data_IF_779769674744
#
_entry.id   IF_779769674744
#
_cell.length_a   1.000
_cell.length_b   1.000
_cell.length_c   1.000
_cell.angle_alpha   90.00
_cell.angle_beta   90.00
_cell.angle_gamma   90.00
#
_symmetry.space_group_name_H-M   'P 1'
#
loop_
_entity.id
_entity.type
_entity.pdbx_description
1 polymer ?
#
# COMPACT_ATOMS: atom_id res chain seq x y z
N UNK A 1 -0.49 -28.87 -14.52
CA UNK A 1 0.04 -27.79 -14.78
C UNK A 1 -0.68 -26.24 -15.00
N UNK A 2 -2.30 -26.81 -15.07
CA UNK A 2 -3.41 -25.45 -15.17
C UNK A 2 -3.90 -25.19 -13.26
N UNK A 3 -4.04 -26.16 -12.91
CA UNK A 3 -4.45 -25.87 -11.28
C UNK A 3 -2.67 -25.19 -10.78
N UNK A 4 -1.70 -25.27 -11.15
CA UNK A 4 -0.16 -24.73 -10.59
C UNK A 4 -0.26 -23.67 -10.83
N UNK A 5 -0.09 -23.60 -12.10
CA UNK A 5 -0.71 -21.63 -12.74
C UNK A 5 -1.62 -21.21 -11.82
N UNK A 6 -2.94 -21.30 -11.69
CA UNK A 6 -3.46 -20.75 -11.22
C UNK A 6 -3.29 -20.44 -9.56
N UNK A 7 -3.11 -21.17 -9.16
CA UNK A 7 -2.45 -21.11 -7.60
C UNK A 7 -1.01 -20.12 -7.81
N UNK A 8 -0.12 -20.46 -8.52
CA UNK A 8 0.67 -19.04 -8.73
C UNK A 8 0.10 -17.37 -8.75
N UNK A 9 -0.64 -17.60 -10.16
CA UNK A 9 -1.06 -16.54 -10.45
C UNK A 9 -1.77 -15.52 -9.08
N UNK A 10 -2.92 -16.53 -8.10
CA UNK A 10 -3.23 -16.08 -7.08
C UNK A 10 -2.70 -15.72 -6.12
N UNK A 11 -1.40 -16.00 -6.41
CA UNK A 11 0.16 -15.83 -5.01
C UNK A 11 0.65 -14.73 -5.46
N UNK A 12 0.99 -14.51 -6.89
CA UNK A 12 1.78 -13.30 -7.90
C UNK A 12 0.27 -11.79 -7.00
N UNK A 13 -0.76 -12.21 -7.34
CA UNK A 13 -1.78 -11.01 -7.64
C UNK A 13 -1.88 -10.58 -6.19
N UNK A 14 -1.91 -11.69 -4.98
CA UNK A 14 -2.20 -11.14 -3.68
C UNK A 14 -0.92 -9.92 -3.55
N UNK A 15 0.48 -10.64 -3.67
CA UNK A 15 1.49 -10.11 -3.09
C UNK A 15 1.63 -8.49 -4.36
N UNK A 16 1.07 -8.37 -5.61
CA UNK A 16 0.99 -7.10 -6.24
C UNK A 16 0.53 -6.50 -5.77
N UNK A 17 -0.88 -7.13 -5.06
CA UNK A 17 -1.75 -5.95 -4.51
C UNK A 17 -1.50 -5.38 -3.13
N UNK A 18 -1.21 -6.51 -2.29
CA UNK A 18 -0.56 -5.77 -1.13
C UNK A 18 0.32 -4.74 -1.20
N UNK A 19 1.42 -4.58 -2.06
CA UNK A 19 2.29 -4.00 -2.40
C UNK A 19 2.14 -2.54 -2.93
N UNK A 20 1.28 -2.22 -4.53
CA UNK A 20 1.52 -1.60 -4.72
C UNK A 20 -0.21 -0.50 -4.03
N UNK A 21 -0.95 -1.28 -3.77
CA UNK A 21 -2.40 -0.38 -3.23
C UNK A 21 -1.99 0.26 -2.18
N UNK A 22 -0.86 -0.06 -1.33
CA UNK A 22 -0.19 1.03 -0.21
C UNK A 22 0.59 2.26 -0.71
N UNK A 23 1.10 1.83 -1.64
CA UNK A 23 2.25 2.51 -2.32
C UNK A 23 1.53 3.88 -3.11
N UNK A 24 0.49 3.08 -4.53
CA UNK A 24 -0.34 4.28 -4.29
C UNK A 24 -1.48 5.46 -3.58
N UNK A 25 -1.74 4.54 -2.65
CA UNK A 25 -2.66 5.07 -1.29
C UNK A 25 -1.81 6.57 -0.68
N UNK A 26 -0.50 5.99 -0.32
CA UNK A 26 0.28 7.20 0.06
C UNK A 26 0.71 8.53 -0.70
N UNK A 27 1.08 7.89 -2.31
CA UNK A 27 1.04 8.97 -2.98
C UNK A 27 0.23 10.05 -3.30
N UNK A 28 -1.26 9.48 -3.00
CA UNK A 28 -2.79 9.96 -3.61
C UNK A 28 -2.73 10.98 -2.57
N UNK A 29 -2.35 10.30 -1.09
CA UNK A 29 -2.59 11.01 0.02
C UNK A 29 -1.91 11.97 0.16
N UNK A 30 -0.08 12.01 0.03
CA UNK A 30 0.86 12.71 -0.34
C UNK A 30 0.36 14.11 -0.95
N UNK A 31 -0.15 14.23 -1.74
CA UNK A 31 -0.68 14.83 -2.89
C UNK A 31 -1.53 15.71 -2.28
N UNK A 32 -2.53 14.69 -1.31
CA UNK A 32 -3.45 16.15 -0.95
C UNK A 32 -3.05 16.29 -0.04
N UNK A 33 -2.04 16.01 0.80
CA UNK A 33 -1.82 16.36 1.99
C UNK A 33 -0.25 18.01 1.82
N UNK A 34 0.14 17.51 0.72
CA UNK A 34 1.45 18.80 0.49
C UNK A 34 0.61 20.20 -0.10
N UNK A 35 -0.65 19.66 -0.67
CA UNK A 35 -1.57 20.65 -1.61
C UNK A 35 -2.25 21.50 -0.33
N UNK A 36 -2.71 21.05 0.48
CA UNK A 36 -4.43 21.32 1.39
C UNK A 36 -3.04 21.86 3.14
N UNK A 37 -2.50 21.20 3.47
CA UNK A 37 -2.12 20.97 5.12
C UNK A 37 -0.08 20.54 4.69
N UNK A 38 0.29 21.93 4.04
CA UNK A 38 1.58 21.92 3.99
C UNK A 38 2.07 21.56 4.92
N UNK A 39 2.08 22.42 6.55
CA UNK A 39 3.06 22.16 7.53
C UNK A 39 3.06 21.28 8.22
N UNK A 40 1.86 20.20 8.15
CA UNK A 40 2.08 18.76 8.80
C UNK A 40 2.61 17.87 7.69
N UNK A 41 2.35 18.17 6.42
CA UNK A 41 2.58 16.79 5.70
C UNK A 41 3.33 16.22 5.82
N UNK A 42 4.50 16.32 5.86
CA UNK A 42 5.84 15.29 5.75
C UNK A 42 5.22 14.10 6.85
N UNK A 43 4.79 14.96 7.91
CA UNK A 43 4.54 13.76 9.51
C UNK A 43 3.23 13.05 8.89
N UNK A 44 2.29 13.76 8.26
CA UNK A 44 0.83 12.90 8.63
C UNK A 44 1.26 11.86 7.52
N UNK A 45 1.96 12.13 6.58
CA UNK A 45 2.50 11.27 5.44
C UNK A 45 3.10 10.12 6.25
N UNK A 46 4.08 10.17 6.63
CA UNK A 46 4.99 8.94 7.61
C UNK A 46 4.19 8.21 8.40
N UNK A 47 3.33 9.17 9.28
CA UNK A 47 2.23 8.35 9.78
C UNK A 47 1.24 7.72 8.81
N UNK A 48 0.91 7.70 8.14
CA UNK A 48 -0.18 7.08 7.30
C UNK A 48 0.93 6.33 6.52
N UNK A 49 1.58 5.95 5.94
CA UNK A 49 2.27 5.18 5.19
C UNK A 49 2.76 3.84 6.40
N UNK A 50 3.55 4.41 7.15
CA UNK A 50 3.53 3.14 8.43
C UNK A 50 2.72 2.63 9.03
N UNK A 51 1.18 3.14 9.48
CA UNK A 51 0.10 2.69 9.70
C UNK A 51 -0.33 1.82 7.92
N UNK A 52 0.07 1.86 7.11
CA UNK A 52 -0.77 1.55 5.80
C UNK A 52 0.41 0.21 5.84
N UNK A 53 1.88 0.14 6.13
CA UNK A 53 2.82 -1.07 6.60
C UNK A 53 2.00 -2.15 7.55
N UNK A 54 1.68 -1.22 8.25
CA UNK A 54 1.20 -2.34 9.71
C UNK A 54 0.38 -3.03 8.90
N UNK A 55 -1.41 -2.52 8.48
CA UNK A 55 -2.24 -3.08 8.35
C UNK A 55 -1.83 -4.04 6.86
N UNK A 56 -1.04 -3.81 6.06
CA UNK A 56 -0.40 -4.67 5.37
C UNK A 56 0.21 -5.87 5.66
N UNK A 57 0.88 -6.07 6.76
CA UNK A 57 1.54 -6.54 7.57
C UNK A 57 0.28 -7.73 7.85
N UNK A 58 -0.18 -7.11 8.66
CA UNK A 58 -0.95 -7.84 9.45
C UNK A 58 -2.33 -8.80 8.76
N UNK A 59 -2.96 -8.29 7.19
CA UNK A 59 -3.55 -8.78 6.13
C UNK A 59 -3.14 -9.39 4.71
N UNK A 60 -1.74 -9.81 5.30
CA UNK A 60 -0.66 -10.22 4.23
C UNK A 60 -0.20 -11.75 5.01
N UNK A 61 -0.55 -11.60 6.27
CA UNK A 61 -0.09 -12.92 7.01
C UNK A 61 -0.83 -13.96 7.67
#
# INVERSE_FOLDING_TARGET
MINFLKQWLKSQAKYFFWTYIPILLTLIFGMFMVNYFRDIAILAIGLFYFGLLVLVFFLSN
#
